data_IF_538469076906
#
_entry.id   IF_538469076906
#
_cell.length_a   1.000
_cell.length_b   1.000
_cell.length_c   1.000
_cell.angle_alpha   90.00
_cell.angle_beta   90.00
_cell.angle_gamma   90.00
#
_symmetry.space_group_name_H-M   'P 1'
#
loop_
_entity.id
_entity.type
_entity.pdbx_description
1 polymer ?
#
# COMPACT_ATOMS: atom_id res chain seq x y z
N UNK A 1 28.32 11.87 -23.05
CA UNK A 1 27.41 11.83 -21.99
C UNK A 1 27.88 10.96 -21.13
N UNK A 2 28.01 11.04 -19.78
CA UNK A 2 29.29 10.19 -19.12
C UNK A 2 27.74 8.25 -18.92
N UNK A 3 27.56 7.52 -18.77
CA UNK A 3 26.99 6.49 -18.18
C UNK A 3 26.12 7.10 -16.73
N UNK A 4 26.78 7.66 -15.93
CA UNK A 4 26.23 8.45 -14.93
C UNK A 4 24.93 9.70 -15.55
N UNK A 5 25.36 9.94 -15.89
CA UNK A 5 24.48 11.39 -16.94
C UNK A 5 23.14 10.24 -17.45
N UNK A 6 23.31 9.51 -18.22
CA UNK A 6 22.80 8.97 -19.01
C UNK A 6 21.93 8.14 -18.29
N UNK A 7 21.76 7.53 -17.05
CA UNK A 7 21.16 7.06 -15.89
C UNK A 7 20.32 7.98 -15.37
N UNK A 8 21.05 9.31 -15.15
CA UNK A 8 20.23 10.08 -13.84
C UNK A 8 19.36 10.59 -15.05
N UNK A 9 19.49 11.41 -16.23
CA UNK A 9 18.76 12.50 -17.03
C UNK A 9 17.72 11.76 -18.07
N UNK A 10 18.17 10.61 -18.30
CA UNK A 10 16.96 9.45 -19.47
C UNK A 10 16.88 8.62 -18.54
N UNK A 11 17.06 7.36 -18.29
CA UNK A 11 16.86 5.89 -17.89
C UNK A 11 15.90 6.07 -16.97
N UNK A 12 16.38 6.81 -15.32
CA UNK A 12 15.89 6.89 -14.31
C UNK A 12 14.32 7.72 -14.25
N UNK A 13 14.32 8.61 -15.10
CA UNK A 13 13.11 9.41 -15.06
C UNK A 13 11.89 9.13 -16.34
N UNK A 14 12.62 8.12 -16.63
CA UNK A 14 11.73 7.14 -17.99
C UNK A 14 11.09 5.94 -17.02
N UNK A 15 12.11 5.17 -16.05
CA UNK A 15 11.95 4.18 -15.19
C UNK A 15 10.75 4.44 -14.12
N UNK A 16 10.96 5.61 -13.43
CA UNK A 16 9.86 6.06 -12.78
C UNK A 16 9.01 5.83 -13.24
N UNK A 17 8.66 6.44 -13.94
CA UNK A 17 7.03 7.02 -14.89
C UNK A 17 6.61 5.21 -14.84
N UNK A 18 7.25 4.59 -15.34
CA UNK A 18 6.56 3.25 -15.64
C UNK A 18 6.95 2.51 -14.11
N UNK A 19 7.43 2.85 -13.05
CA UNK A 19 7.53 1.78 -12.17
C UNK A 19 6.49 2.35 -10.84
N UNK A 20 6.07 3.50 -11.06
CA UNK A 20 5.39 3.86 -9.95
C UNK A 20 3.83 3.66 -10.23
N UNK A 21 3.06 3.13 -11.18
CA UNK A 21 1.38 2.64 -11.73
C UNK A 21 1.26 1.45 -10.76
N UNK A 22 2.68 0.24 -11.11
CA UNK A 22 2.42 -1.15 -10.54
C UNK A 22 2.72 -1.22 -9.04
N UNK A 23 3.91 0.31 -8.85
CA UNK A 23 3.98 0.22 -7.43
C UNK A 23 2.92 0.54 -6.32
N UNK A 24 2.13 1.40 -6.98
CA UNK A 24 0.86 1.39 -6.00
C UNK A 24 -0.18 0.37 -5.90
N UNK A 25 0.04 -0.51 -6.31
CA UNK A 25 -0.98 -1.27 -6.23
C UNK A 25 0.48 -2.91 -5.09
N UNK A 26 1.40 -2.56 -5.04
CA UNK A 26 2.18 -3.25 -4.42
C UNK A 26 2.04 -2.65 -2.50
N UNK A 27 1.74 -1.15 -2.76
CA UNK A 27 1.77 -0.74 -1.72
C UNK A 27 0.32 -1.22 -1.05
N UNK A 28 -0.39 -1.52 -1.85
CA UNK A 28 -1.84 -1.50 -1.46
C UNK A 28 -1.66 -3.51 -0.36
N UNK A 29 -1.07 -4.06 -1.07
CA UNK A 29 -1.05 -5.59 -1.13
C UNK A 29 -0.09 -5.40 0.28
N UNK A 30 1.00 -4.67 0.63
CA UNK A 30 1.75 -4.41 2.30
C UNK A 30 1.01 -4.45 3.04
N UNK A 31 0.41 -3.78 2.53
CA UNK A 31 -0.79 -3.03 3.95
C UNK A 31 -1.61 -4.12 4.30
N UNK A 32 -2.30 -5.34 3.56
CA UNK A 32 -2.49 -6.18 3.78
C UNK A 32 -2.23 -7.50 4.49
N UNK A 33 -0.74 -7.55 3.63
CA UNK A 33 -0.14 -8.84 4.53
C UNK A 33 0.80 -8.36 5.19
N UNK A 34 0.43 -6.56 5.81
CA UNK A 34 1.35 -6.66 7.15
C UNK A 34 -0.04 -7.36 8.07
N UNK A 35 -1.00 -7.41 8.13
CA UNK A 35 -1.63 -7.77 8.95
C UNK A 35 -1.36 -9.29 9.42
N UNK A 36 -0.94 -9.90 8.49
CA UNK A 36 -0.68 -11.57 8.75
C UNK A 36 0.41 -11.89 9.99
N UNK A 37 1.23 -10.66 9.47
CA UNK A 37 2.46 -10.56 10.40
C UNK A 37 2.21 -10.36 12.22
N UNK A 38 1.00 -10.12 12.60
CA UNK A 38 0.34 -10.65 13.86
C UNK A 38 0.39 -12.20 14.23
N UNK A 39 0.25 -12.82 13.61
CA UNK A 39 0.16 -14.41 13.60
C UNK A 39 1.86 -15.00 13.94
N UNK A 40 2.75 -14.36 14.08
CA UNK A 40 4.25 -14.61 14.81
C UNK A 40 4.47 -13.41 15.84
N UNK A 41 3.54 -12.66 16.06
CA UNK A 41 3.25 -11.72 17.35
C UNK A 41 4.05 -10.22 17.17
N UNK A 42 4.04 -9.76 15.40
CA UNK A 42 3.93 -8.64 15.18
C UNK A 42 3.39 -7.44 15.66
N UNK A 43 4.03 -6.15 16.40
CA UNK A 43 2.67 -5.71 17.37
C UNK A 43 2.52 -4.73 15.78
N UNK A 44 1.42 -4.65 15.36
CA UNK A 44 1.02 -4.30 14.78
C UNK A 44 -0.60 -4.06 15.08
N UNK A 45 -1.78 -3.30 13.89
CA UNK A 45 -3.14 -3.05 14.26
C UNK A 45 -3.83 -4.24 15.03
N UNK A 46 -4.03 -5.35 13.86
CA UNK A 46 -4.49 -6.88 14.26
C UNK A 46 -4.23 -7.19 16.03
N UNK A 47 -2.74 -7.32 15.92
CA UNK A 47 -2.52 -7.38 17.26
C UNK A 47 -3.24 -6.31 18.12
N UNK A 48 -3.18 -5.49 18.70
CA UNK A 48 -3.81 -4.20 19.10
C UNK A 48 -5.15 -4.80 19.22
N UNK A 49 -6.04 -4.79 17.97
CA UNK A 49 -7.46 -5.44 17.81
C UNK A 49 -7.10 -6.56 19.02
N UNK A 50 -6.77 -8.03 18.87
CA UNK A 50 -6.87 -9.46 19.73
C UNK A 50 -6.43 -8.79 20.74
N UNK A 51 -5.33 -7.73 21.38
CA UNK A 51 -5.35 -7.49 22.60
C UNK A 51 -6.56 -6.91 23.67
N UNK A 52 -7.26 -5.77 22.70
CA UNK A 52 -8.54 -5.17 23.28
C UNK A 52 -9.66 -6.21 23.03
N UNK A 53 -9.76 -7.20 22.21
CA UNK A 53 -10.71 -8.02 22.57
C UNK A 53 -10.49 -8.97 23.42
N UNK A 54 -9.19 -9.62 23.63
CA UNK A 54 -8.87 -10.41 24.66
C UNK A 54 -9.07 -10.24 26.35
N UNK A 55 -8.54 -8.64 26.34
CA UNK A 55 -9.47 -7.81 27.36
C UNK A 55 -10.75 -7.79 27.95
N UNK A 56 -11.60 -7.91 27.03
CA UNK A 56 -12.96 -7.20 27.02
C UNK A 56 -13.54 -8.31 26.56
N UNK A 57 -13.44 -9.27 26.31
CA UNK A 57 -14.11 -10.51 25.29
C UNK A 57 -14.79 -10.63 24.27
N UNK A 58 -14.48 -9.56 23.64
CA UNK A 58 -15.67 -9.08 22.72
C UNK A 58 -15.12 -9.14 21.96
N UNK A 59 -14.37 -10.66 20.77
CA UNK A 59 -13.88 -10.70 19.40
C UNK A 59 -14.69 -10.04 18.36
N UNK A 60 -15.84 -10.25 18.36
CA UNK A 60 -16.60 -10.13 16.99
C UNK A 60 -16.32 -8.70 17.13
N UNK A 61 -16.85 -7.65 17.78
CA UNK A 61 -17.00 -5.90 17.43
C UNK A 61 -15.71 -5.45 17.15
N UNK A 62 -14.65 -5.88 18.34
CA UNK A 62 -13.12 -5.34 18.08
C UNK A 62 -12.89 -5.93 16.54
N UNK A 63 -12.46 -6.92 16.06
CA UNK A 63 -12.45 -7.22 14.96
C UNK A 63 -13.17 -6.77 13.84
N UNK A 64 -14.37 -6.40 14.03
CA UNK A 64 -15.02 -5.77 12.82
C UNK A 64 -14.58 -4.08 12.72
N UNK A 65 -14.49 -3.48 13.89
CA UNK A 65 -13.72 -2.01 13.98
C UNK A 65 -12.81 -2.49 13.55
N UNK A 66 -11.76 -3.09 13.57
CA UNK A 66 -10.39 -3.56 12.97
C UNK A 66 -10.49 -3.31 11.23
N UNK A 67 -11.43 -4.45 10.79
CA UNK A 67 -11.65 -4.67 9.60
C UNK A 67 -11.97 -3.44 8.96
N UNK A 68 -12.87 -2.61 9.29
CA UNK A 68 -13.26 -0.76 9.18
C UNK A 68 -12.33 -0.38 8.66
N UNK A 69 -11.52 -0.07 10.00
CA UNK A 69 -9.96 0.50 9.58
C UNK A 69 -8.75 0.24 8.45
N UNK A 70 -9.06 -0.81 8.35
CA UNK A 70 -8.02 -1.27 7.38
C UNK A 70 -8.86 -1.61 6.31
N UNK A 71 -10.28 -0.64 5.86
CA UNK A 71 -10.78 -1.00 5.00
C UNK A 71 -10.76 0.53 4.65
N UNK A 72 -10.80 1.61 5.58
CA UNK A 72 -10.75 3.24 5.34
C UNK A 72 -9.44 3.29 5.00
N UNK A 73 -8.09 2.69 5.57
CA UNK A 73 -6.61 3.03 4.90
C UNK A 73 -6.22 2.50 3.61
N UNK A 74 -7.32 1.29 3.43
CA UNK A 74 -7.23 1.07 1.48
C UNK A 74 -7.65 2.08 0.92
N UNK A 75 -9.13 2.38 1.23
CA UNK A 75 -9.58 3.19 0.40
C UNK A 75 -8.89 4.62 0.27
N UNK A 76 -8.78 4.94 1.42
CA UNK A 76 -7.77 6.39 1.49
C UNK A 76 -6.68 6.28 0.39
N UNK A 77 -6.02 5.08 0.92
CA UNK A 77 -4.42 5.08 -0.19
C UNK A 77 -4.96 4.41 -1.23
N UNK A 78 -5.73 3.88 -1.88
CA UNK A 78 -6.03 3.65 -3.63
C UNK A 78 -6.10 4.94 -4.00
N UNK A 79 -7.00 5.80 -3.36
CA UNK A 79 -7.52 7.46 -3.54
C UNK A 79 -6.51 7.93 -4.14
N UNK A 80 -5.42 8.38 -3.15
CA UNK A 80 -3.83 8.80 -2.96
C UNK A 80 -3.50 8.72 -4.08
N UNK A 81 -3.21 7.26 -4.53
CA UNK A 81 -2.35 6.51 -5.51
C UNK A 81 -3.06 6.61 -6.78
N UNK A 82 -3.93 6.41 -7.10
CA UNK A 82 -5.09 6.92 -8.30
C UNK A 82 -4.88 8.37 -8.69
N UNK A 83 -4.79 9.24 -7.89
CA UNK A 83 -4.39 10.49 -8.16
C UNK A 83 -2.79 10.62 -8.94
N UNK A 84 -2.30 10.20 -8.19
CA UNK A 84 -1.32 10.12 -8.71
C UNK A 84 -0.27 9.57 -9.72
N UNK A 85 -0.96 8.26 -10.22
CA UNK A 85 -1.47 7.66 -11.36
C UNK A 85 -1.41 8.28 -12.58
N UNK A 86 -3.02 9.44 -12.34
CA UNK A 86 -3.54 9.77 -12.89
C UNK A 86 -2.41 11.03 -13.51
N UNK A 87 -2.02 11.58 -12.33
CA UNK A 87 -0.67 12.57 -12.93
C UNK A 87 0.24 12.25 -13.44
N UNK A 88 0.83 10.80 -13.51
CA UNK A 88 1.99 10.03 -14.16
C UNK A 88 1.83 9.55 -15.73
N UNK A 89 0.56 9.86 -15.92
CA UNK A 89 -0.09 8.80 -17.24
C UNK A 89 0.46 9.15 -18.29
N UNK A 90 1.49 8.52 -19.01
CA UNK A 90 2.05 8.55 -20.09
C UNK A 90 0.69 8.30 -21.23
N UNK A 91 -0.17 9.19 -21.98
CA UNK A 91 -1.14 8.63 -22.81
C UNK A 91 -0.31 7.73 -23.89
N UNK A 92 -0.70 6.74 -24.11
CA UNK A 92 -0.02 5.66 -25.11
C UNK A 92 0.10 4.24 -24.62
N UNK A 93 0.99 4.16 -23.45
CA UNK A 93 1.10 2.98 -22.54
C UNK A 93 -0.15 2.62 -21.57
N UNK A 94 -1.54 2.11 -22.75
CA UNK A 94 -2.22 1.51 -22.22
C UNK A 94 -1.92 -0.26 -21.65
N UNK A 95 -1.07 -0.12 -21.07
CA UNK A 95 -0.56 -1.66 -20.43
C UNK A 95 -2.15 -2.50 -19.64
N UNK A 96 -2.87 -2.65 -20.82
CA UNK A 96 -3.96 -3.67 -20.44
C UNK A 96 -3.92 -5.15 -19.53
#
# INVERSE_FOLDING_TARGET
MTNLQAIRYVILPQALRIVIPPWSNELIYTLKYSSVAFIIGAPELMATGQIIASRNFRYFEVFLIVAFIYLVCVLVISKLLDIVEQKLRIPGLEMR
#
